data_IF_595027832222
#
_entry.id   IF_595027832222
#
_cell.length_a   1.000
_cell.length_b   1.000
_cell.length_c   1.000
_cell.angle_alpha   90.00
_cell.angle_beta   90.00
_cell.angle_gamma   90.00
#
_symmetry.space_group_name_H-M   'P 1'
#
loop_
_entity.id
_entity.type
_entity.pdbx_description
1 polymer ?
#
# COMPACT_ATOMS: atom_id res chain seq x y z
N UNK A 1 17.88 -47.06 36.77
CA UNK A 1 16.94 -47.27 35.73
C UNK A 1 16.89 -45.49 35.70
N UNK A 2 17.12 -44.92 34.88
CA UNK A 2 17.43 -43.54 34.20
C UNK A 2 16.19 -43.11 33.50
N UNK A 3 14.74 -42.55 33.46
CA UNK A 3 13.98 -42.48 32.80
C UNK A 3 14.43 -41.19 31.82
N UNK A 4 14.79 -41.20 30.56
CA UNK A 4 14.94 -40.08 29.97
C UNK A 4 14.84 -40.59 28.14
N UNK A 5 13.71 -40.74 27.57
CA UNK A 5 13.97 -40.79 26.55
C UNK A 5 12.39 -41.28 25.34
N UNK A 6 11.31 -40.63 26.04
CA UNK A 6 9.97 -40.52 25.36
C UNK A 6 9.10 -39.46 25.26
N UNK A 7 9.08 -38.17 25.69
CA UNK A 7 8.56 -37.11 25.62
C UNK A 7 8.93 -36.09 24.57
N UNK A 8 10.26 -36.62 23.60
CA UNK A 8 10.60 -35.70 22.95
C UNK A 8 10.06 -36.08 21.22
N UNK A 9 9.56 -37.91 20.94
CA UNK A 9 8.75 -38.07 19.57
C UNK A 9 7.83 -37.69 19.93
N UNK A 10 6.84 -37.73 20.70
CA UNK A 10 5.01 -37.51 20.28
C UNK A 10 4.75 -36.05 20.21
N UNK A 11 5.82 -34.95 21.04
CA UNK A 11 5.42 -33.26 20.65
C UNK A 11 5.85 -33.17 19.25
N UNK A 12 7.35 -33.75 18.42
CA UNK A 12 7.69 -33.55 17.37
C UNK A 12 6.61 -34.00 15.97
N UNK A 13 5.81 -35.31 16.60
CA UNK A 13 4.73 -35.03 15.45
C UNK A 13 3.78 -34.40 16.16
N UNK A 14 3.75 -34.01 16.48
CA UNK A 14 2.26 -32.92 16.71
C UNK A 14 2.52 -31.40 15.71
N UNK A 15 3.62 -31.21 16.45
CA UNK A 15 3.99 -29.80 15.08
C UNK A 15 4.38 -30.07 13.90
N UNK A 16 4.55 -31.81 13.55
CA UNK A 16 4.87 -31.83 12.06
C UNK A 16 3.36 -31.86 11.23
N UNK A 17 2.38 -32.59 12.10
CA UNK A 17 0.86 -32.68 11.52
C UNK A 17 0.28 -30.81 11.70
N UNK A 18 0.26 -30.24 12.69
CA UNK A 18 0.03 -28.93 12.86
C UNK A 18 0.92 -27.93 11.00
N UNK A 19 2.14 -28.06 10.72
CA UNK A 19 2.62 -27.57 9.90
C UNK A 19 1.97 -28.04 8.76
N UNK A 20 1.81 -29.36 8.45
CA UNK A 20 0.99 -29.98 7.26
C UNK A 20 -0.65 -29.52 7.34
N UNK A 21 -1.01 -29.77 8.08
CA UNK A 21 -2.60 -29.09 8.51
C UNK A 21 -2.83 -27.70 7.55
N UNK A 22 -1.66 -26.39 8.15
CA UNK A 22 -1.52 -25.41 7.69
C UNK A 22 -0.86 -25.14 6.77
N UNK A 23 -0.23 -25.95 5.98
CA UNK A 23 0.30 -25.78 4.72
C UNK A 23 -0.51 -26.49 3.53
N UNK A 24 -1.21 -27.17 3.98
CA UNK A 24 -2.53 -28.05 3.59
C UNK A 24 -3.89 -26.76 2.93
N UNK A 25 -4.20 -25.96 4.77
CA UNK A 25 -5.49 -25.48 4.34
C UNK A 25 -4.67 -23.87 3.38
N UNK A 26 -3.34 -23.58 3.93
CA UNK A 26 -2.90 -22.07 2.77
C UNK A 26 -2.97 -22.86 1.26
N UNK A 27 -2.64 -23.69 0.90
CA UNK A 27 -2.40 -24.81 -0.67
C UNK A 27 -4.18 -24.30 -1.07
N UNK A 28 -4.89 -24.97 -0.19
CA UNK A 28 -6.31 -24.94 -0.56
C UNK A 28 -6.98 -23.59 -0.73
N UNK A 29 -6.84 -22.68 -0.08
CA UNK A 29 -6.86 -21.20 0.06
C UNK A 29 -6.58 -20.89 -1.02
N UNK A 30 -5.37 -20.81 -1.48
CA UNK A 30 -4.60 -20.45 -2.66
C UNK A 30 -5.16 -20.77 -3.54
N UNK A 31 -5.41 -22.02 -3.95
CA UNK A 31 -6.16 -22.38 -5.83
C UNK A 31 -7.44 -22.08 -5.48
N UNK A 32 -8.51 -21.83 -4.45
CA UNK A 32 -9.73 -21.52 -4.37
C UNK A 32 -9.65 -20.00 -4.31
N UNK A 33 -8.44 -18.93 -4.54
CA UNK A 33 -8.33 -17.74 -4.43
C UNK A 33 -8.15 -17.63 -6.09
N UNK A 34 -7.58 -18.23 -7.12
CA UNK A 34 -7.23 -18.48 -8.22
C UNK A 34 -8.73 -18.88 -9.11
N UNK A 35 -9.23 -19.91 -8.35
CA UNK A 35 -10.41 -20.58 -8.91
C UNK A 35 -11.51 -19.98 -9.25
N UNK A 36 -11.53 -19.28 -8.02
CA UNK A 36 -12.89 -18.44 -7.96
C UNK A 36 -12.54 -17.00 -8.66
N UNK A 37 -11.75 -16.74 -9.10
CA UNK A 37 -11.34 -15.71 -10.40
C UNK A 37 -11.51 -15.54 -11.94
N UNK A 38 -11.83 -17.31 -12.44
CA UNK A 38 -11.92 -17.81 -13.58
C UNK A 38 -12.82 -18.02 -13.88
N UNK A 39 -14.32 -17.29 -13.51
CA UNK A 39 -15.68 -17.45 -14.22
C UNK A 39 -15.45 -16.98 -15.38
N UNK A 40 -15.00 -15.43 -15.51
CA UNK A 40 -15.10 -14.91 -17.10
C UNK A 40 -14.54 -15.73 -18.07
N UNK A 41 -13.58 -16.13 -17.51
CA UNK A 41 -12.55 -16.93 -18.79
C UNK A 41 -12.96 -17.77 -19.21
N UNK A 42 -13.93 -19.06 -18.15
CA UNK A 42 -14.46 -20.44 -18.04
C UNK A 42 -15.99 -20.29 -18.70
N UNK A 43 -16.63 -19.19 -18.82
CA UNK A 43 -17.93 -18.35 -19.79
C UNK A 43 -17.68 -17.99 -21.19
N UNK A 44 -16.16 -17.59 -21.35
CA UNK A 44 -15.95 -16.69 -22.38
C UNK A 44 -14.84 -16.51 -22.46
N UNK A 45 -14.54 -16.00 -23.61
CA UNK A 45 -13.32 -16.22 -23.87
C UNK A 45 -12.12 -15.22 -23.47
N UNK A 46 -10.79 -15.76 -23.42
CA UNK A 46 -9.84 -15.31 -22.59
C UNK A 46 -9.15 -13.37 -23.19
N UNK A 47 -10.12 -12.90 -23.06
CA UNK A 47 -10.04 -11.55 -22.94
C UNK A 47 -9.60 -10.55 -21.75
N UNK A 48 -9.17 -9.50 -22.32
CA UNK A 48 -8.78 -8.41 -21.44
C UNK A 48 -9.96 -7.11 -21.65
N UNK A 49 -11.14 -7.31 -20.42
CA UNK A 49 -12.22 -7.01 -19.84
C UNK A 49 -11.92 -5.28 -19.61
N UNK A 50 -13.07 -4.55 -19.69
CA UNK A 50 -13.21 -2.88 -19.30
C UNK A 50 -12.51 -2.26 -20.30
N UNK A 51 -12.78 -0.87 -20.34
CA UNK A 51 -11.54 0.11 -20.60
C UNK A 51 -10.01 0.23 -20.32
N UNK A 52 -10.07 0.18 -18.98
CA UNK A 52 -8.65 1.13 -18.49
C UNK A 52 -7.69 -0.44 -19.09
N UNK A 53 -7.65 -1.49 -18.85
CA UNK A 53 -7.13 -2.75 -18.82
C UNK A 53 -6.13 -2.56 -20.23
N UNK A 54 -6.77 -1.96 -21.25
CA UNK A 54 -6.03 -2.20 -22.91
C UNK A 54 -5.26 -1.24 -22.83
N UNK A 55 -5.07 0.08 -22.34
CA UNK A 55 -3.48 0.58 -22.39
C UNK A 55 -2.85 -0.12 -21.75
N UNK A 56 -2.60 -0.50 -20.09
CA UNK A 56 -2.04 -1.40 -19.36
C UNK A 56 -1.56 -2.52 -20.57
N UNK A 57 -2.43 -3.01 -20.94
CA UNK A 57 -1.69 -4.28 -22.30
C UNK A 57 -0.81 -3.78 -23.31
N UNK A 58 -1.55 -2.96 -24.21
CA UNK A 58 -0.63 -2.13 -24.72
C UNK A 58 0.40 -2.09 -24.68
N UNK A 59 1.09 -1.20 -23.87
CA UNK A 59 2.26 -0.89 -22.99
C UNK A 59 2.79 -1.61 -22.76
N UNK A 60 2.57 -3.44 -22.05
CA UNK A 60 3.21 -4.30 -21.50
C UNK A 60 3.61 -5.15 -22.62
N UNK A 61 2.90 -5.27 -23.85
CA UNK A 61 2.68 -5.97 -25.32
C UNK A 61 4.10 -4.86 -25.77
N UNK A 62 4.31 -3.68 -25.53
CA UNK A 62 5.45 -2.77 -26.00
C UNK A 62 6.88 -3.35 -25.43
N UNK A 63 6.52 -3.44 -24.17
CA UNK A 63 7.61 -4.00 -23.65
C UNK A 63 8.18 -4.97 -23.67
N UNK A 64 7.36 -5.69 -23.93
CA UNK A 64 7.71 -7.19 -23.88
C UNK A 64 8.66 -7.30 -25.49
N UNK A 65 8.24 -6.37 -26.40
CA UNK A 65 8.45 -6.48 -28.04
C UNK A 65 9.81 -5.66 -28.10
N UNK A 66 10.24 -4.35 -27.77
CA UNK A 66 11.07 -3.27 -27.57
C UNK A 66 11.67 -3.21 -27.02
N UNK A 67 11.58 -3.76 -25.41
CA UNK A 67 12.20 -3.72 -24.15
C UNK A 67 12.67 -2.62 -23.24
N UNK A 68 13.27 -2.86 -22.21
CA UNK A 68 12.98 -1.80 -21.50
C UNK A 68 13.35 -0.46 -21.67
N UNK A 69 14.52 -0.36 -22.01
CA UNK A 69 15.33 0.91 -22.60
C UNK A 69 14.60 2.13 -23.38
N UNK A 70 13.80 1.17 -24.41
CA UNK A 70 12.76 1.73 -25.45
C UNK A 70 11.55 2.10 -24.51
N UNK A 71 10.79 1.21 -24.51
CA UNK A 71 9.17 1.47 -23.35
C UNK A 71 10.20 2.96 -22.07
N UNK A 72 11.03 3.31 -21.74
CA UNK A 72 11.27 4.15 -20.48
C UNK A 72 11.37 5.27 -21.67
N UNK A 73 11.56 5.02 -22.55
CA UNK A 73 11.27 6.21 -23.82
C UNK A 73 10.90 6.61 -24.73
N UNK A 74 9.46 6.02 -23.96
CA UNK A 74 8.51 5.60 -25.45
C UNK A 74 7.80 6.99 -25.49
N UNK A 75 7.81 7.42 -26.48
CA UNK A 75 6.75 8.39 -27.16
C UNK A 75 5.92 7.64 -28.09
N UNK A 76 4.37 8.20 -27.60
CA UNK A 76 3.01 7.11 -27.95
C UNK A 76 2.63 9.06 -29.05
N UNK A 77 2.83 8.62 -30.23
CA UNK A 77 2.26 9.78 -31.32
C UNK A 77 0.43 9.15 -31.55
N UNK A 78 0.46 7.40 -31.34
CA UNK A 78 -1.05 7.51 -31.46
C UNK A 78 -1.84 8.03 -30.69
N UNK A 79 -1.62 8.28 -29.26
CA UNK A 79 -2.49 9.19 -28.44
C UNK A 79 -2.48 10.61 -28.55
N UNK A 80 -3.90 10.78 -28.15
CA UNK A 80 -4.05 12.70 -27.94
C UNK A 80 -3.27 13.46 -28.97
N UNK A 81 -3.89 12.94 -30.32
CA UNK A 81 -3.62 14.10 -31.54
C UNK A 81 -3.91 15.42 -31.43
N UNK A 82 -3.20 16.47 -31.16
CA UNK A 82 -1.96 16.49 -31.82
C UNK A 82 -0.28 16.53 -31.22
N UNK A 83 -0.90 16.34 -29.80
CA UNK A 83 0.28 16.76 -28.60
C UNK A 83 0.94 15.12 -28.75
N UNK A 84 0.91 14.21 -28.58
CA UNK A 84 1.41 13.11 -27.78
C UNK A 84 1.31 12.86 -26.97
N UNK A 85 1.84 11.68 -26.12
CA UNK A 85 2.15 11.07 -24.78
C UNK A 85 3.38 10.67 -24.87
N UNK A 86 4.10 10.90 -23.71
CA UNK A 86 5.45 10.29 -23.14
C UNK A 86 4.66 9.63 -21.94
N UNK A 87 5.04 8.16 -22.74
CA UNK A 87 4.54 7.35 -21.76
C UNK A 87 5.47 6.67 -20.77
N UNK A 88 6.80 6.43 -20.87
CA UNK A 88 7.57 6.19 -19.99
C UNK A 88 7.70 6.92 -18.70
N UNK A 89 7.19 8.31 -18.51
CA UNK A 89 7.29 9.50 -17.89
C UNK A 89 5.89 9.35 -17.23
N UNK A 90 4.89 9.08 -17.37
CA UNK A 90 3.67 9.17 -17.04
C UNK A 90 2.87 8.41 -16.71
N UNK A 91 3.27 7.17 -16.44
CA UNK A 91 2.51 5.97 -15.92
C UNK A 91 3.51 5.32 -14.27
N UNK A 92 2.87 4.55 -14.29
CA UNK A 92 3.70 3.29 -13.20
C UNK A 92 3.96 1.92 -13.82
N UNK A 93 5.25 1.74 -13.60
CA UNK A 93 5.93 0.80 -14.67
C UNK A 93 5.33 -0.36 -14.13
N UNK A 94 5.42 -0.51 -12.75
CA UNK A 94 5.54 -1.90 -11.76
C UNK A 94 4.55 -3.20 -12.72
N UNK A 95 3.49 -2.72 -13.00
CA UNK A 95 2.28 -3.82 -13.60
C UNK A 95 3.18 -4.54 -14.91
N UNK A 96 3.57 -3.57 -15.72
CA UNK A 96 4.02 -3.99 -17.08
C UNK A 96 5.30 -5.15 -17.05
N UNK A 97 6.09 -4.18 -16.18
CA UNK A 97 8.02 -5.24 -15.66
C UNK A 97 7.23 -6.46 -14.96
N UNK A 98 6.33 -6.16 -13.93
CA UNK A 98 6.19 -7.79 -13.50
C UNK A 98 5.92 -8.97 -14.79
N UNK A 99 4.66 -8.63 -15.48
CA UNK A 99 3.83 -9.68 -16.69
C UNK A 99 5.07 -9.47 -17.63
N UNK A 100 6.10 -8.65 -17.78
CA UNK A 100 7.23 -8.82 -19.17
C UNK A 100 8.51 -9.83 -18.14
N UNK A 101 8.44 -9.97 -16.94
CA UNK A 101 10.01 -11.02 -16.32
C UNK A 101 8.82 -12.17 -16.34
N UNK A 102 7.70 -12.30 -15.99
CA UNK A 102 6.83 -13.68 -15.92
C UNK A 102 6.67 -14.17 -17.24
N UNK A 103 6.86 -13.38 -18.05
CA UNK A 103 6.94 -13.63 -19.64
C UNK A 103 8.15 -14.23 -20.18
N UNK A 104 9.28 -13.57 -19.69
CA UNK A 104 10.53 -13.88 -20.13
C UNK A 104 10.95 -14.93 -19.29
N UNK A 105 10.29 -15.45 -17.86
CA UNK A 105 10.75 -16.50 -17.21
C UNK A 105 9.64 -17.80 -17.89
N UNK A 106 8.75 -17.51 -18.27
CA UNK A 106 8.20 -18.54 -19.02
C UNK A 106 8.62 -18.97 -20.19
N UNK A 107 9.61 -18.25 -20.84
CA UNK A 107 10.32 -18.18 -22.57
C UNK A 107 11.48 -19.15 -22.00
N UNK A 108 12.02 -18.73 -20.93
CA UNK A 108 13.60 -19.67 -20.10
C UNK A 108 13.12 -20.80 -19.79
N UNK A 109 12.10 -21.35 -19.19
CA UNK A 109 11.74 -22.55 -19.05
C UNK A 109 11.17 -22.91 -20.27
N UNK A 110 11.01 -22.78 -21.72
CA UNK A 110 10.52 -23.31 -22.76
C UNK A 110 8.94 -23.24 -22.57
N UNK A 111 8.75 -22.87 -21.72
CA UNK A 111 6.93 -22.78 -21.69
C UNK A 111 6.36 -21.41 -23.01
N UNK A 112 6.21 -21.97 -23.75
CA UNK A 112 5.50 -20.59 -24.79
C UNK A 112 4.22 -20.32 -24.78
N UNK A 113 4.27 -19.01 -24.21
CA UNK A 113 2.63 -18.64 -23.75
C UNK A 113 2.79 -17.23 -24.40
N UNK A 114 1.66 -16.64 -24.79
CA UNK A 114 1.06 -15.48 -25.38
C UNK A 114 1.53 -14.71 -23.99
N UNK A 115 1.86 -13.03 -24.34
CA UNK A 115 1.64 -11.97 -23.59
C UNK A 115 0.31 -11.95 -23.45
N UNK A 116 -0.67 -11.86 -24.12
CA UNK A 116 -1.70 -11.40 -23.55
C UNK A 116 -1.93 -12.58 -22.34
N UNK A 117 -1.86 -13.92 -22.69
CA UNK A 117 -2.57 -15.19 -21.48
C UNK A 117 -2.23 -14.56 -20.17
N UNK A 118 -0.65 -14.18 -20.38
CA UNK A 118 0.08 -13.62 -19.04
C UNK A 118 -0.73 -12.58 -18.42
N UNK A 119 -1.43 -11.76 -18.83
CA UNK A 119 -2.05 -10.42 -18.71
C UNK A 119 -3.23 -10.67 -18.03
N UNK A 120 -4.28 -11.32 -18.73
CA UNK A 120 -5.30 -12.26 -18.12
C UNK A 120 -5.17 -12.64 -16.97
N UNK A 121 -4.20 -13.94 -16.45
CA UNK A 121 -4.13 -14.95 -15.56
C UNK A 121 -3.03 -13.81 -14.28
N UNK A 122 -2.72 -12.67 -14.66
CA UNK A 122 -1.79 -11.94 -13.64
C UNK A 122 -2.58 -11.68 -12.22
N UNK A 123 -4.00 -11.32 -12.56
CA UNK A 123 -4.68 -10.77 -11.49
C UNK A 123 -5.03 -12.00 -10.21
N UNK A 124 -5.89 -13.39 -10.87
CA UNK A 124 -5.99 -14.27 -10.10
C UNK A 124 -4.77 -14.81 -9.43
N UNK A 125 -3.38 -14.98 -9.64
CA UNK A 125 -2.67 -14.96 -9.47
C UNK A 125 -1.96 -14.80 -8.03
N UNK A 126 -1.77 -13.39 -8.99
CA UNK A 126 -1.28 -12.50 -7.55
C UNK A 126 -2.43 -12.13 -6.56
N UNK A 127 -3.47 -12.74 -6.85
CA UNK A 127 -4.22 -12.66 -5.29
C UNK A 127 -4.33 -14.40 -5.08
N UNK A 128 -3.90 -15.01 -5.34
CA UNK A 128 -2.73 -16.64 -4.63
C UNK A 128 -1.87 -15.42 -3.74
N UNK A 129 -0.91 -14.83 -4.11
CA UNK A 129 0.10 -14.65 -2.82
C UNK A 129 -0.60 -13.56 -2.38
N UNK A 130 -1.47 -13.14 -2.18
CA UNK A 130 -2.29 -11.92 -1.49
C UNK A 130 -2.98 -13.21 -0.68
N UNK A 131 -3.19 -14.31 -0.75
CA UNK A 131 -4.01 -15.18 0.52
C UNK A 131 -2.38 -15.55 1.75
N UNK A 132 -1.65 -15.62 0.92
CA UNK A 132 -0.22 -15.93 1.77
C UNK A 132 0.06 -15.22 2.66
N UNK A 133 0.32 -14.16 2.01
CA UNK A 133 0.74 -12.94 2.44
C UNK A 133 -0.38 -12.01 3.41
N UNK A 134 -1.43 -12.76 3.54
CA UNK A 134 -2.42 -11.61 4.58
C UNK A 134 -2.46 -12.91 5.46
N UNK A 135 -2.22 -14.56 5.56
CA UNK A 135 -1.92 -15.11 7.01
C UNK A 135 -0.89 -14.37 7.58
N UNK A 136 0.45 -14.70 7.02
CA UNK A 136 2.04 -14.00 7.77
C UNK A 136 1.62 -12.96 8.03
N UNK A 137 0.79 -11.56 7.22
CA UNK A 137 0.10 -11.02 8.44
C UNK A 137 -0.26 -10.89 9.65
N UNK A 138 -1.69 -11.22 9.26
CA UNK A 138 -2.32 -11.59 10.63
C UNK A 138 -1.46 -12.55 11.42
N UNK A 139 -0.77 -13.47 11.43
CA UNK A 139 0.16 -14.40 12.22
C UNK A 139 0.82 -13.32 12.80
N UNK A 140 1.69 -12.43 12.28
CA UNK A 140 2.01 -11.46 13.42
C UNK A 140 1.27 -10.64 14.25
N UNK A 141 -0.26 -10.47 13.69
CA UNK A 141 -0.89 -9.51 14.64
C UNK A 141 -1.49 -10.58 15.91
N UNK A 142 -1.75 -11.82 15.58
CA UNK A 142 -2.32 -12.47 16.62
C UNK A 142 -1.89 -13.85 16.91
N UNK A 143 -1.91 -15.17 15.94
CA UNK A 143 -2.08 -16.46 16.20
C UNK A 143 -1.63 -17.07 14.79
N UNK A 144 -1.30 -18.31 14.04
CA UNK A 144 -1.61 -18.75 13.45
C UNK A 144 -3.27 -19.09 13.03
N UNK A 145 -4.10 -19.66 13.90
CA UNK A 145 -5.21 -19.66 13.97
C UNK A 145 -5.72 -18.72 12.61
N UNK A 146 -6.16 -17.35 13.68
CA UNK A 146 -6.26 -15.90 12.96
C UNK A 146 -5.71 -15.92 11.73
N UNK A 147 -4.33 -16.16 11.54
CA UNK A 147 -3.65 -16.11 10.20
C UNK A 147 -4.77 -17.13 8.92
N UNK A 148 -4.73 -18.22 9.06
CA UNK A 148 -5.63 -19.20 8.30
C UNK A 148 -7.13 -18.71 8.38
N UNK A 149 -7.92 -18.14 8.98
CA UNK A 149 -9.25 -17.77 8.63
C UNK A 149 -8.83 -16.60 7.96
N UNK A 150 -7.96 -15.65 8.46
CA UNK A 150 -7.67 -14.44 7.43
C UNK A 150 -7.35 -14.79 5.97
N UNK A 151 -7.01 -15.65 5.94
CA UNK A 151 -6.48 -16.36 4.44
C UNK A 151 -7.48 -16.74 3.56
N UNK A 152 -8.09 -17.21 4.54
CA UNK A 152 -10.11 -17.85 4.13
C UNK A 152 -10.69 -17.25 3.38
N UNK A 153 -11.06 -15.99 4.19
CA UNK A 153 -11.46 -14.86 3.68
C UNK A 153 -11.06 -13.97 2.66
N UNK A 154 -9.78 -13.73 2.64
CA UNK A 154 -9.49 -12.37 1.75
C UNK A 154 -9.66 -13.29 0.63
N UNK A 155 -9.41 -14.68 0.14
CA UNK A 155 -9.59 -15.94 -0.87
C UNK A 155 -10.84 -15.88 -1.78
N UNK A 156 -11.91 -15.16 -0.76
CA UNK A 156 -13.35 -15.50 -1.34
C UNK A 156 -14.25 -14.31 -1.44
N UNK A 157 -13.83 -13.30 -0.83
CA UNK A 157 -14.34 -11.85 -0.23
C UNK A 157 -14.75 -11.42 -1.95
N UNK A 158 -15.98 -11.09 -1.91
CA UNK A 158 -16.83 -10.13 -3.25
C UNK A 158 -15.95 -9.21 -3.59
N UNK A 159 -15.31 -8.48 -2.62
CA UNK A 159 -15.17 -6.83 -2.74
C UNK A 159 -13.79 -6.91 -3.37
N UNK A 160 -12.91 -8.05 -3.08
CA UNK A 160 -11.55 -8.01 -4.16
C UNK A 160 -11.51 -9.00 -5.44
N UNK A 161 -12.73 -9.72 -5.47
CA UNK A 161 -12.49 -10.43 -6.81
C UNK A 161 -12.98 -9.46 -7.67
N UNK A 162 -13.93 -8.71 -7.17
CA UNK A 162 -14.17 -7.56 -8.54
C UNK A 162 -13.62 -6.72 -8.94
N UNK A 163 -12.25 -6.91 -8.55
CA UNK A 163 -11.19 -5.93 -9.03
C UNK A 163 -10.06 -6.64 -9.78
N UNK A 164 -10.11 -8.05 -9.44
CA UNK A 164 -9.12 -9.51 -9.44
C UNK A 164 -9.52 -10.29 -10.56
N UNK A 165 -10.57 -10.28 -11.34
CA UNK A 165 -10.79 -11.66 -11.96
C UNK A 165 -10.12 -11.14 -13.04
N UNK A 166 -10.22 -12.63 -13.34
CA UNK A 166 -9.21 -13.05 -15.02
C UNK A 166 -9.83 -11.94 -16.16
N UNK A 167 -8.59 -11.04 -16.87
CA UNK A 167 -8.95 -10.78 -17.98
C UNK A 167 -8.56 -9.02 -17.28
N UNK A 168 -8.80 -8.93 -15.86
CA UNK A 168 -9.10 -7.16 -15.26
C UNK A 168 -7.75 -6.78 -15.35
N UNK A 169 -7.10 -6.92 -16.19
CA UNK A 169 -5.43 -6.23 -16.05
C UNK A 169 -5.56 -4.92 -15.63
N UNK A 170 -5.81 -4.46 -14.55
CA UNK A 170 -5.04 -2.85 -13.66
C UNK A 170 -4.78 -3.25 -12.47
N UNK A 171 -3.70 -2.56 -12.18
CA UNK A 171 -2.78 -2.17 -11.17
C UNK A 171 -3.12 -2.51 -9.89
N UNK A 172 -4.89 -2.93 -9.63
CA UNK A 172 -5.55 -2.69 -8.04
C UNK A 172 -5.31 -4.33 -7.85
N UNK A 173 -5.11 -5.06 -8.82
CA UNK A 173 -4.72 -6.83 -8.92
C UNK A 173 -3.53 -6.82 -8.00
N UNK A 174 -2.14 -5.86 -8.33
CA UNK A 174 -0.88 -6.06 -8.10
C UNK A 174 -0.87 -5.38 -6.85
N UNK A 175 -1.70 -3.95 -6.82
CA UNK A 175 -0.98 -3.39 -5.71
C UNK A 175 -1.96 -3.76 -4.28
N UNK A 176 -2.57 -4.34 -4.43
CA UNK A 176 -2.99 -4.96 -2.89
C UNK A 176 -2.34 -5.91 -2.59
N UNK A 177 -1.40 -7.05 -2.98
CA UNK A 177 -0.40 -7.78 -2.71
C UNK A 177 0.86 -6.79 -2.00
N UNK A 178 1.16 -5.98 -3.27
CA UNK A 178 2.09 -4.92 -2.53
C UNK A 178 2.23 -4.52 -1.31
N UNK A 179 0.94 -3.96 -1.30
CA UNK A 179 0.45 -3.23 -0.01
C UNK A 179 0.64 -4.06 1.47
N UNK A 180 0.05 -5.42 1.50
CA UNK A 180 -0.08 -6.10 2.13
C UNK A 180 1.47 -6.77 2.46
N UNK A 181 2.57 -6.79 1.88
CA UNK A 181 3.72 -7.09 1.68
C UNK A 181 4.53 -6.18 2.53
N UNK A 182 4.01 -4.37 2.32
CA UNK A 182 4.52 -3.67 3.01
C UNK A 182 4.31 -3.74 4.46
N UNK A 183 3.33 -4.06 4.91
CA UNK A 183 2.63 -3.67 6.12
C UNK A 183 3.36 -5.25 7.12
N UNK A 184 3.30 -6.19 6.41
CA UNK A 184 3.74 -7.29 6.83
C UNK A 184 5.33 -6.88 7.23
N UNK A 185 6.08 -6.27 6.17
CA UNK A 185 7.42 -5.90 6.54
C UNK A 185 7.74 -5.29 7.38
N UNK A 186 6.69 -4.25 7.30
CA UNK A 186 6.67 -3.05 8.45
C UNK A 186 6.30 -3.34 9.69
N UNK A 187 5.36 -4.34 10.31
CA UNK A 187 5.14 -5.08 11.36
C UNK A 187 5.83 -5.54 12.09
N UNK A 188 6.84 -6.44 10.62
CA UNK A 188 8.06 -7.44 11.40
C UNK A 188 8.88 -6.37 11.31
N UNK A 189 9.21 -5.17 11.19
CA UNK A 189 10.16 -4.03 11.43
C UNK A 189 10.45 -3.58 12.79
N UNK A 190 9.20 -3.21 12.84
CA UNK A 190 8.67 -2.46 14.45
C UNK A 190 8.98 -3.41 15.37
N UNK A 191 8.18 -5.12 15.73
CA UNK A 191 8.49 -5.95 16.40
C UNK A 191 10.36 -6.25 16.45
N UNK A 192 10.80 -6.98 15.38
CA UNK A 192 12.49 -6.79 15.41
C UNK A 192 12.98 -5.55 15.50
N UNK A 193 13.06 -4.48 15.72
CA UNK A 193 13.50 -3.19 15.22
C UNK A 193 15.06 -3.93 14.56
N UNK A 194 15.02 -4.30 13.66
CA UNK A 194 16.28 -4.80 12.94
C UNK A 194 16.40 -3.73 11.68
N UNK A 195 17.40 -3.26 11.12
CA UNK A 195 17.78 -2.67 10.03
C UNK A 195 17.58 -3.38 8.51
N UNK A 196 17.76 -4.36 8.74
CA UNK A 196 17.11 -5.73 7.49
C UNK A 196 15.51 -5.50 7.26
N UNK A 197 14.72 -6.02 8.25
CA UNK A 197 13.40 -5.57 8.02
C UNK A 197 12.63 -4.16 7.54
N UNK A 198 13.51 -3.29 7.94
CA UNK A 198 13.26 -1.55 7.45
C UNK A 198 13.69 -1.75 6.22
N UNK A 199 15.06 -1.79 5.49
CA UNK A 199 15.21 -2.25 4.40
C UNK A 199 14.32 -2.54 3.28
N UNK A 200 14.19 -3.99 3.79
CA UNK A 200 13.22 -4.95 3.76
C UNK A 200 11.95 -4.01 2.60
N UNK A 201 11.16 -3.83 4.57
CA UNK A 201 9.85 -2.88 4.25
C UNK A 201 9.73 -1.35 3.00
N UNK A 202 11.29 -0.96 2.75
CA UNK A 202 11.55 0.57 1.85
C UNK A 202 11.51 -0.18 0.85
N UNK A 203 12.05 -1.58 0.46
CA UNK A 203 12.27 -2.44 -0.96
C UNK A 203 10.19 -2.80 -1.60
N UNK A 204 9.96 -3.04 -0.54
CA UNK A 204 7.98 -3.47 -0.59
C UNK A 204 7.82 -2.15 -1.14
N UNK A 205 7.99 -1.05 -0.10
CA UNK A 205 7.33 0.39 -0.99
C UNK A 205 7.74 0.64 -1.86
N UNK A 206 9.19 0.82 -2.35
CA UNK A 206 9.32 1.05 -3.52
C UNK A 206 9.11 0.55 -4.78
N UNK A 207 8.32 -0.78 -4.86
CA UNK A 207 7.49 -1.74 -5.77
C UNK A 207 6.14 -1.20 -5.89
N UNK A 208 5.70 -1.07 -4.26
CA UNK A 208 4.47 -0.63 -4.34
C UNK A 208 4.06 1.12 -5.07
N UNK A 209 5.27 2.04 -5.00
CA UNK A 209 5.27 2.74 -5.79
C UNK A 209 5.36 2.68 -7.26
N UNK A 210 5.85 1.94 -7.52
CA UNK A 210 6.77 1.63 -8.68
C UNK A 210 5.11 0.60 -9.28
N UNK A 211 3.97 0.92 -8.58
CA UNK A 211 2.98 -0.23 -9.25
C UNK A 211 1.58 0.53 -8.93
N UNK A 212 1.45 1.53 -8.15
CA UNK A 212 0.26 2.42 -7.92
C UNK A 212 0.31 3.27 -7.22
N UNK A 213 -0.08 4.56 -7.48
CA UNK A 213 -0.59 5.39 -6.75
C UNK A 213 -0.81 5.47 -5.91
N UNK A 214 -1.38 4.78 -5.00
CA UNK A 214 -2.04 4.20 -3.02
C UNK A 214 -1.00 4.24 -2.40
N UNK A 215 0.68 4.38 -2.60
CA UNK A 215 1.31 4.55 -1.82
C UNK A 215 1.20 5.72 -0.91
N UNK A 216 0.81 7.02 -1.94
CA UNK A 216 0.51 8.05 -0.53
C UNK A 216 -0.06 7.53 0.53
N UNK A 217 -1.29 6.40 0.62
CA UNK A 217 -1.76 5.82 1.78
C UNK A 217 -0.96 5.40 2.59
N UNK A 218 -0.38 4.32 2.12
CA UNK A 218 1.01 3.80 2.84
C UNK A 218 2.02 5.00 3.65
N UNK A 219 2.65 5.85 2.87
CA UNK A 219 3.22 6.97 3.67
C UNK A 219 2.90 7.61 4.54
N UNK A 220 1.31 7.58 4.40
CA UNK A 220 0.67 8.62 5.75
C UNK A 220 0.08 7.79 6.84
N UNK A 221 0.04 6.89 6.50
CA UNK A 221 -0.36 5.61 7.72
C UNK A 221 0.48 5.05 8.69
N UNK A 222 2.00 4.77 7.75
CA UNK A 222 3.32 4.26 8.65
C UNK A 222 3.27 5.63 9.75
N UNK A 223 3.53 6.97 9.27
CA UNK A 223 4.22 7.88 9.82
C UNK A 223 2.81 7.80 11.14
N UNK A 224 1.46 8.22 10.84
CA UNK A 224 0.33 8.27 11.60
C UNK A 224 0.47 7.33 12.79
N UNK A 225 1.15 5.87 12.31
CA UNK A 225 1.30 4.44 13.45
C UNK A 225 2.51 5.26 14.42
N UNK A 226 3.25 5.94 14.01
CA UNK A 226 4.70 6.23 14.84
C UNK A 226 4.36 7.18 15.99
N UNK A 227 3.77 8.17 14.91
CA UNK A 227 2.94 9.78 15.58
C UNK A 227 1.88 8.94 16.75
N UNK A 228 1.54 8.08 16.69
CA UNK A 228 0.55 7.29 17.39
C UNK A 228 1.49 6.65 18.80
N UNK A 229 2.31 6.26 18.24
CA UNK A 229 3.16 5.19 18.96
C UNK A 229 3.97 6.46 20.54
N UNK A 230 4.04 7.52 19.69
CA UNK A 230 4.69 8.42 20.29
C UNK A 230 4.11 8.88 21.32
N UNK A 231 2.63 9.26 20.73
CA UNK A 231 1.60 9.91 21.79
C UNK A 231 1.13 8.56 22.90
N UNK A 232 1.25 7.94 23.12
CA UNK A 232 0.60 6.79 23.66
C UNK A 232 2.18 6.43 24.54
N UNK A 233 3.34 7.27 25.06
CA UNK A 233 4.23 6.86 25.27
C UNK A 233 5.13 5.56 24.80
N UNK A 234 5.18 4.80 23.91
CA UNK A 234 5.62 3.39 23.62
C UNK A 234 6.75 3.54 22.95
N UNK A 235 6.78 5.12 22.45
CA UNK A 235 7.94 5.12 21.54
C UNK A 235 9.12 4.46 22.49
N UNK A 236 10.26 3.81 21.25
CA UNK A 236 11.47 3.14 21.37
C UNK A 236 12.80 3.22 20.17
N UNK A 237 13.97 2.69 20.59
CA UNK A 237 14.85 2.94 19.80
C UNK A 237 14.32 1.56 18.70
N UNK A 238 13.73 0.63 18.60
CA UNK A 238 13.27 -0.41 17.45
C UNK A 238 12.38 0.30 16.54
N UNK A 239 11.37 1.19 16.92
CA UNK A 239 10.43 1.38 15.97
C UNK A 239 11.45 3.29 15.90
N UNK A 240 12.23 3.58 16.35
CA UNK A 240 13.20 4.66 15.83
C UNK A 240 14.39 3.88 14.49
N UNK A 241 14.89 2.99 14.80
CA UNK A 241 15.49 2.22 13.54
C UNK A 241 14.69 1.98 12.40
N UNK A 242 13.22 1.38 12.36
CA UNK A 242 12.68 0.68 11.57
C UNK A 242 12.25 1.83 10.88
N UNK A 243 11.56 2.95 11.31
CA UNK A 243 11.14 4.14 10.43
C UNK A 243 12.14 5.15 9.89
N UNK A 244 12.96 5.06 11.18
CA UNK A 244 13.97 5.76 10.17
C UNK A 244 14.52 5.45 9.16
N UNK A 245 14.71 3.78 8.80
CA UNK A 245 15.30 3.13 7.92
C UNK A 245 14.52 3.52 6.66
N UNK A 246 13.04 2.99 7.00
CA UNK A 246 12.29 2.78 5.82
C UNK A 246 12.06 4.46 4.76
N UNK A 247 12.36 5.45 6.05
CA UNK A 247 11.62 6.56 5.33
C UNK A 247 13.14 7.26 4.49
N UNK A 248 14.07 7.34 4.84
CA UNK A 248 15.65 7.84 4.56
C UNK A 248 15.57 6.54 3.17
N UNK A 249 15.30 5.11 3.03
CA UNK A 249 15.82 4.29 2.07
C UNK A 249 14.64 4.31 1.00
N UNK A 250 13.57 4.71 1.55
CA UNK A 250 11.84 4.57 0.76
C UNK A 250 11.39 5.99 -0.01
N UNK A 251 11.75 6.78 0.89
CA UNK A 251 12.25 8.19 -0.20
C UNK A 251 12.95 8.17 -1.07
N UNK A 252 14.25 7.93 -1.04
CA UNK A 252 15.13 7.69 -2.33
C UNK A 252 14.66 6.81 -3.28
N UNK A 253 14.12 5.59 -3.38
CA UNK A 253 13.41 4.79 -3.95
C UNK A 253 12.81 5.26 -4.51
N UNK A 254 11.36 5.90 -3.86
CA UNK A 254 10.00 6.27 -4.94
C UNK A 254 10.71 7.37 -5.40
N UNK A 255 11.54 8.24 -5.14
CA UNK A 255 12.04 9.19 -6.56
C UNK A 255 12.84 8.85 -7.58
N UNK A 256 13.07 7.29 -7.59
CA UNK A 256 13.60 6.56 -8.75
C UNK A 256 12.59 6.65 -9.77
N UNK A 257 11.37 6.43 -9.38
CA UNK A 257 9.90 6.32 -10.42
C UNK A 257 9.90 7.89 -11.26
N UNK A 258 10.15 7.78 -12.35
CA UNK A 258 10.40 8.97 -13.54
C UNK A 258 8.72 10.01 -13.26
N UNK A 259 7.43 9.13 -12.75
CA UNK A 259 6.22 9.98 -12.67
C UNK A 259 6.36 10.68 -11.72
N UNK A 260 7.11 10.07 -10.36
CA UNK A 260 7.05 10.60 -8.81
C UNK A 260 7.74 12.01 -8.85
N UNK A 261 9.31 11.42 -9.87
CA UNK A 261 10.10 12.47 -9.32
C UNK A 261 10.48 12.74 -8.32
N UNK A 262 10.18 14.12 -8.24
CA UNK A 262 11.03 15.19 -6.37
C UNK A 262 9.53 15.08 -5.94
N UNK A 263 7.99 14.44 -6.29
CA UNK A 263 6.91 15.14 -5.18
C UNK A 263 7.28 14.17 -3.74
N UNK A 264 8.10 13.24 -3.11
CA UNK A 264 8.22 13.20 -2.13
C UNK A 264 8.80 14.18 -1.06
N UNK A 265 9.47 15.23 -2.00
CA UNK A 265 9.84 16.93 -1.00
C UNK A 265 9.11 17.72 -1.51
N UNK A 266 8.17 18.06 -2.67
CA UNK A 266 7.61 19.46 -3.10
C UNK A 266 6.03 19.14 -2.24
N UNK A 267 5.61 17.59 -2.54
CA UNK A 267 4.09 17.79 -2.28
C UNK A 267 3.31 17.47 -0.61
N UNK A 268 2.59 18.28 -0.21
CA UNK A 268 2.18 18.43 0.50
C UNK A 268 1.37 17.25 0.97
N UNK A 269 1.26 15.75 0.34
CA UNK A 269 0.95 14.86 0.85
C UNK A 269 1.97 13.95 1.91
N UNK A 270 3.40 14.46 1.31
CA UNK A 270 3.97 13.39 2.02
C UNK A 270 4.68 14.34 3.25
N UNK A 271 4.44 15.19 3.40
CA UNK A 271 4.99 16.63 4.61
C UNK A 271 4.74 15.48 6.24
N UNK A 272 3.72 15.18 5.95
CA UNK A 272 3.54 14.05 7.36
C UNK A 272 4.72 12.86 7.66
N UNK A 273 5.25 12.31 6.40
CA UNK A 273 6.38 11.73 6.63
C UNK A 273 7.79 12.13 7.30
N UNK A 274 7.79 13.16 6.60
CA UNK A 274 8.68 14.40 7.09
C UNK A 274 8.87 14.67 8.23
N UNK A 275 7.43 15.42 8.61
CA UNK A 275 7.14 15.60 10.30
C UNK A 275 7.49 15.00 11.13
N UNK A 276 7.09 13.55 10.84
CA UNK A 276 7.28 12.27 11.67
C UNK A 276 8.69 11.78 12.00
N UNK A 277 9.03 12.06 10.77
CA UNK A 277 10.80 12.04 11.04
C UNK A 277 11.47 12.81 11.59
N UNK A 278 11.38 14.21 11.17
CA UNK A 278 12.11 14.71 11.78
C UNK A 278 12.10 15.10 13.34
N UNK A 279 10.96 14.31 13.81
CA UNK A 279 9.96 14.78 15.40
C UNK A 279 11.00 13.59 16.10
N UNK A 280 11.05 12.37 15.18
CA UNK A 280 11.85 11.36 15.79
C UNK A 280 13.59 11.52 15.99
N UNK A 281 13.62 12.29 15.24
CA UNK A 281 15.40 12.51 15.37
C UNK A 281 15.24 13.54 16.56
N UNK A 282 14.66 14.77 16.80
CA UNK A 282 13.97 15.38 17.87
C UNK A 282 13.99 14.50 19.28
N UNK A 283 13.27 13.47 19.47
CA UNK A 283 12.81 12.97 20.25
C UNK A 283 13.66 12.05 20.86
N UNK A 284 14.40 11.30 19.86
CA UNK A 284 15.74 10.11 20.16
C UNK A 284 16.90 10.79 20.88
N UNK A 285 17.17 11.97 19.94
CA UNK A 285 18.18 13.10 20.69
C UNK A 285 17.93 13.75 21.98
N UNK A 286 16.85 13.88 22.40
CA UNK A 286 16.65 14.58 23.35
C UNK A 286 16.38 13.29 24.64
N UNK A 287 16.37 12.33 24.43
CA UNK A 287 15.92 10.83 25.25
C UNK A 287 17.71 10.45 25.38
N UNK A 288 18.57 10.50 24.99
CA UNK A 288 20.14 10.25 24.63
C UNK A 288 20.63 11.49 25.65
N UNK A 289 19.93 12.88 25.59
CA UNK A 289 20.78 13.97 26.05
C UNK A 289 20.32 13.70 27.66
N UNK A 290 18.87 13.12 27.80
CA UNK A 290 18.49 13.15 29.25
C UNK A 290 19.22 12.21 30.23
N UNK A 291 19.52 11.13 29.21
CA UNK A 291 20.08 9.78 29.75
C UNK A 291 21.88 10.62 30.47
N UNK A 292 22.35 11.76 29.96
CA UNK A 292 24.24 12.00 29.79
C UNK A 292 23.89 13.00 31.04
N UNK A 293 22.42 14.08 31.07
CA UNK A 293 22.71 14.89 32.04
C UNK A 293 22.21 14.54 33.09
N UNK A 294 22.92 15.52 34.42
CA UNK A 294 21.65 15.99 35.36
C UNK A 294 20.45 16.61 35.47
N UNK A 295 19.38 16.45 36.02
CA UNK A 295 18.26 17.03 35.98
C UNK A 295 17.88 18.55 35.73
N UNK A 296 18.75 19.32 36.38
CA UNK A 296 18.87 20.66 36.28
C UNK A 296 18.97 21.29 35.14
N UNK A 297 20.66 20.42 34.96
CA UNK A 297 21.39 21.03 33.60
C UNK A 297 20.31 20.63 32.31
N UNK A 298 19.49 19.45 32.08
CA UNK A 298 18.92 19.04 31.72
C UNK A 298 17.87 20.31 31.04
N UNK A 299 16.95 21.03 31.98
CA UNK A 299 15.71 21.73 32.08
C UNK A 299 16.05 22.70 31.56
N UNK A 300 17.65 23.60 31.82
CA UNK A 300 18.02 24.99 31.06
C UNK A 300 18.60 24.47 29.79
N UNK A 301 19.01 23.11 29.20
CA UNK A 301 19.20 23.11 27.87
C UNK A 301 17.76 22.93 26.97
N UNK A 302 16.78 21.85 27.63
CA UNK A 302 15.82 21.58 27.08
C UNK A 302 14.98 23.41 26.76
N UNK A 303 14.52 24.07 27.37
CA UNK A 303 14.24 24.95 27.57
C UNK A 303 14.97 25.47 26.52
N UNK A 304 16.39 26.29 26.29
CA UNK A 304 16.67 26.19 25.25
C UNK A 304 16.79 26.22 24.40
N UNK A 305 16.59 24.71 24.01
CA UNK A 305 16.82 23.96 22.77
C UNK A 305 15.09 23.84 22.22
N UNK A 306 14.07 23.87 23.08
CA UNK A 306 13.00 24.64 22.72
C UNK A 306 12.38 25.74 21.96
N UNK A 307 12.93 26.69 22.80
CA UNK A 307 13.03 28.13 22.51
C UNK A 307 13.89 28.54 20.67
N UNK A 308 15.09 28.22 20.75
CA UNK A 308 15.71 27.58 19.29
C UNK A 308 14.71 27.13 18.16
N UNK A 309 14.30 25.80 18.92
CA UNK A 309 13.87 25.05 17.72
C UNK A 309 12.46 25.73 17.01
N UNK A 310 11.91 26.23 18.03
CA UNK A 310 10.53 27.21 18.29
C UNK A 310 10.57 28.45 16.91
N UNK A 311 11.83 29.09 17.42
CA UNK A 311 12.12 30.20 16.46
C UNK A 311 12.49 29.81 15.44
N UNK A 312 13.00 28.67 14.77
CA UNK A 312 14.18 28.33 13.32
C UNK A 312 12.46 27.45 12.79
N UNK A 313 11.78 26.77 13.52
CA UNK A 313 10.30 26.12 12.62
C UNK A 313 9.41 27.47 12.30
N UNK A 314 9.30 28.61 13.18
CA UNK A 314 8.73 29.76 12.60
C UNK A 314 9.31 30.62 11.82
N UNK A 315 10.52 30.41 11.16
CA UNK A 315 11.19 31.72 10.48
C UNK A 315 11.25 30.61 9.39
N UNK A 316 11.68 29.36 9.43
CA UNK A 316 11.77 28.49 8.03
C UNK A 316 10.36 28.25 7.60
N UNK A 317 9.48 27.44 8.59
CA UNK A 317 8.21 27.72 7.96
C UNK A 317 7.16 29.31 7.19
N UNK A 318 7.46 29.93 8.05
CA UNK A 318 7.21 31.08 7.04
C UNK A 318 8.02 31.39 5.58
N UNK A 319 9.31 31.32 5.97
CA UNK A 319 9.61 31.61 4.39
C UNK A 319 9.55 30.61 3.72
N UNK A 320 8.99 29.18 3.99
CA UNK A 320 8.54 28.57 2.53
C UNK A 320 7.56 28.38 2.80
N UNK A 321 6.53 29.01 3.33
CA UNK A 321 4.94 29.39 3.25
C UNK A 321 4.44 29.99 2.53
N UNK A 322 5.48 31.63 2.50
CA UNK A 322 5.68 32.96 1.42
C UNK A 322 5.86 32.64 0.11
N UNK A 323 7.03 31.81 0.34
CA UNK A 323 7.98 31.76 -1.16
C UNK A 323 7.43 30.32 -2.12
N UNK A 324 5.89 29.62 -1.44
CA UNK A 324 5.10 29.05 -2.54
C UNK A 324 5.50 27.77 -3.08
N UNK A 325 7.03 27.15 -2.44
CA UNK A 325 7.43 26.01 -2.95
C UNK A 325 6.86 24.68 -2.43
N UNK A 326 6.40 24.95 -1.32
CA UNK A 326 5.30 23.81 -0.75
C UNK A 326 4.01 23.97 -1.87
N UNK A 327 3.80 22.59 -2.76
CA UNK A 327 2.64 23.00 -3.59
C UNK A 327 1.13 22.05 -2.84
N UNK A 328 -0.15 22.92 -2.98
CA UNK A 328 -0.97 22.93 -1.87
C UNK A 328 -0.99 20.95 -2.43
N UNK A 329 -1.94 20.80 -1.98
CA UNK A 329 -2.85 19.34 -2.09
C UNK A 329 -3.42 19.07 -3.41
N UNK A 330 -3.14 18.78 -3.91
CA UNK A 330 -3.81 18.29 -5.57
C UNK A 330 -5.58 18.00 -5.41
N UNK A 331 -6.12 18.24 -6.14
CA UNK A 331 -7.24 18.59 -6.04
C UNK A 331 -8.44 17.37 -5.65
N UNK A 332 -7.60 15.66 -6.09
CA UNK A 332 -7.98 14.68 -6.17
C UNK A 332 -8.27 14.09 -4.92
N UNK A 333 -7.00 14.55 -3.89
CA UNK A 333 -6.40 13.85 -2.36
C UNK A 333 -7.51 15.45 -1.71
N UNK A 334 -7.50 16.30 -1.99
CA UNK A 334 -8.42 17.43 -1.22
C UNK A 334 -9.98 16.75 -1.28
N UNK A 335 -10.26 16.28 -2.50
CA UNK A 335 -11.78 16.00 -2.72
C UNK A 335 -11.66 14.82 -1.98
N UNK A 336 -10.88 14.04 -1.06
CA UNK A 336 -10.81 12.80 -0.49
C UNK A 336 -11.35 13.44 0.88
N UNK A 337 -10.65 14.24 1.49
CA UNK A 337 -10.64 15.17 2.58
C UNK A 337 -12.16 15.95 2.60
N UNK A 338 -12.40 16.67 1.78
CA UNK A 338 -13.61 17.34 1.64
C UNK A 338 -14.92 16.95 0.50
N UNK A 339 -15.66 16.10 0.31
CA UNK A 339 -15.78 15.03 -0.59
C UNK A 339 -17.15 16.22 -1.55
N UNK A 340 -17.29 17.81 -0.95
CA UNK A 340 -17.98 18.58 -1.76
C UNK A 340 -16.89 19.68 -2.85
N UNK A 341 -16.01 19.06 -2.70
CA UNK A 341 -14.82 20.60 -3.65
C UNK A 341 -15.03 19.46 -4.74
N UNK A 342 -14.77 18.37 -5.25
CA UNK A 342 -14.59 18.19 -6.38
C UNK A 342 -16.26 17.83 -7.43
N UNK A 343 -17.24 17.71 -6.31
CA UNK A 343 -18.66 17.99 -7.38
C UNK A 343 -18.83 19.57 -7.81
N UNK A 344 -18.44 20.44 -7.27
CA UNK A 344 -18.58 22.10 -7.09
C UNK A 344 -17.44 22.75 -8.20
N UNK A 345 -16.40 21.86 -8.33
CA UNK A 345 -15.14 22.64 -8.39
C UNK A 345 -14.43 21.76 -9.85
N UNK A 346 -14.84 20.39 -9.94
CA UNK A 346 -14.02 19.56 -10.89
C UNK A 346 -14.92 18.42 -11.51
N UNK A 347 -15.73 19.22 -13.27
CA UNK A 347 -16.77 17.90 -12.85
C UNK A 347 -16.22 16.77 -13.88
N UNK A 348 -14.83 16.89 -14.09
CA UNK A 348 -14.32 15.65 -14.88
C UNK A 348 -14.08 14.75 -13.86
N UNK A 349 -13.79 14.72 -12.05
CA UNK A 349 -13.76 14.01 -11.18
C UNK A 349 -14.90 13.80 -11.07
N UNK A 350 -16.20 14.37 -10.94
CA UNK A 350 -17.11 14.20 -10.72
C UNK A 350 -18.00 13.32 -11.18
N UNK A 351 -17.78 13.55 -12.77
CA UNK A 351 -18.31 12.17 -14.14
C UNK A 351 -17.70 11.07 -13.82
N UNK A 352 -17.12 10.32 -13.02
CA UNK A 352 -16.55 8.64 -12.93
C UNK A 352 -17.72 8.49 -12.07
N UNK A 353 -18.15 7.37 -12.60
CA UNK A 353 -19.17 6.58 -11.67
C UNK A 353 -18.79 6.23 -10.60
N UNK A 354 -17.52 5.61 -10.51
CA UNK A 354 -16.72 5.52 -8.94
C UNK A 354 -16.36 6.61 -7.93
N UNK A 355 -16.48 7.79 -8.27
CA UNK A 355 -16.44 8.72 -7.33
C UNK A 355 -17.83 8.54 -6.58
N UNK A 356 -18.62 8.25 -6.56
CA UNK A 356 -19.93 8.43 -6.12
C UNK A 356 -19.90 7.78 -4.27
N UNK A 357 -20.66 8.55 -3.51
CA UNK A 357 -20.28 7.39 -2.26
C UNK A 357 -21.11 6.27 -2.35
N UNK A 358 -20.58 5.77 -1.00
CA UNK A 358 -21.18 4.12 -1.04
C UNK A 358 -22.45 3.94 -0.39
N UNK A 359 -23.20 3.07 -0.45
CA UNK A 359 -24.56 2.81 0.51
C UNK A 359 -24.33 1.73 1.46
N UNK A 360 -25.16 1.59 2.55
CA UNK A 360 -24.65 0.27 3.46
C UNK A 360 -24.81 -0.61 2.69
N UNK A 361 -26.13 -1.00 1.77
CA UNK A 361 -26.39 -2.14 0.98
C UNK A 361 -25.14 -2.77 0.36
N UNK A 362 -24.53 -1.87 -0.44
CA UNK A 362 -23.19 -1.88 -0.93
C UNK A 362 -22.13 -2.80 0.12
N UNK A 363 -21.83 -2.50 0.60
CA UNK A 363 -21.37 -2.74 2.41
C UNK A 363 -21.27 -3.99 2.56
N UNK A 364 -22.90 -4.09 2.64
CA UNK A 364 -23.33 -5.59 2.98
C UNK A 364 -22.72 -6.88 1.76
N UNK A 365 -23.21 -6.01 0.61
CA UNK A 365 -23.13 -7.25 -0.68
C UNK A 365 -21.28 -7.72 -0.88
N UNK A 366 -20.34 -6.74 -0.59
CA UNK A 366 -19.51 -6.64 -0.70
C UNK A 366 -18.44 -7.59 0.08
N UNK A 367 -19.07 -7.97 1.63
CA UNK A 367 -18.30 -7.92 2.89
C UNK A 367 -19.32 -9.43 3.31
N UNK A 368 -20.20 -9.31 3.15
CA UNK A 368 -21.37 -10.13 4.31
C UNK A 368 -21.43 -10.19 5.80
N UNK A 369 -20.91 -11.53 6.14
CA UNK A 369 -20.52 -11.34 7.42
C UNK A 369 -19.54 -10.68 8.33
N UNK A 370 -18.64 -10.29 7.16
CA UNK A 370 -17.00 -9.63 7.59
C UNK A 370 -17.51 -8.20 8.25
N UNK A 371 -18.54 -7.13 7.65
CA UNK A 371 -19.14 -6.21 8.18
C UNK A 371 -19.51 -6.38 9.20
N UNK A 372 -20.10 -7.88 10.22
CA UNK A 372 -20.39 -7.35 11.54
C UNK A 372 -19.00 -8.12 12.24
N UNK A 373 -17.88 -9.04 12.02
CA UNK A 373 -17.16 -9.25 12.63
C UNK A 373 -16.18 -8.36 13.01
N UNK A 374 -16.08 -7.22 11.50
CA UNK A 374 -15.15 -6.07 11.98
C UNK A 374 -15.13 -5.46 13.10
N UNK A 375 -16.18 -4.83 13.98
CA UNK A 375 -16.30 -3.65 15.04
C UNK A 375 -15.94 -5.10 16.34
N UNK A 376 -16.11 -6.35 15.96
CA UNK A 376 -15.91 -7.19 17.02
C UNK A 376 -14.41 -7.54 17.24
N UNK A 377 -13.73 -7.66 16.34
CA UNK A 377 -12.37 -7.47 15.44
C UNK A 377 -11.21 -6.17 16.26
N UNK A 378 -12.40 -4.89 16.02
CA UNK A 378 -11.38 -3.85 16.60
C UNK A 378 -11.69 -3.94 17.87
N UNK A 379 -12.85 -4.31 18.32
CA UNK A 379 -12.84 -4.15 19.83
C UNK A 379 -11.90 -5.41 20.44
N UNK A 380 -11.36 -6.18 20.36
CA UNK A 380 -9.99 -7.20 20.31
C UNK A 380 -8.87 -6.52 20.22
N UNK A 381 -8.98 -5.74 19.35
CA UNK A 381 -7.49 -4.91 18.91
C UNK A 381 -7.28 -4.06 20.40
N UNK A 382 -8.12 -3.38 20.30
CA UNK A 382 -8.35 -2.42 21.49
C UNK A 382 -7.90 -2.93 23.43
N UNK A 383 -8.46 -4.33 23.12
CA UNK A 383 -8.49 -5.30 24.56
C UNK A 383 -7.12 -5.10 25.03
N UNK A 384 -6.36 -5.92 23.93
CA UNK A 384 -4.90 -5.96 24.01
C UNK A 384 -3.80 -5.15 22.96
N UNK A 385 -3.68 -3.99 23.65
CA UNK A 385 -3.03 -2.79 22.51
C UNK A 385 -1.69 -3.49 23.09
N UNK A 386 -0.82 -3.67 21.82
CA UNK A 386 0.34 -4.41 21.26
C UNK A 386 0.84 -2.74 20.01
N UNK A 387 2.21 -2.43 19.89
CA UNK A 387 2.54 -1.87 18.78
C UNK A 387 2.09 -2.62 17.78
N UNK A 388 1.72 -3.42 17.07
CA UNK A 388 1.20 -4.00 16.11
C UNK A 388 -0.40 -3.68 15.81
N UNK A 389 -1.27 -4.01 17.17
CA UNK A 389 -2.57 -3.61 17.17
C UNK A 389 -2.94 -2.36 17.13
N UNK A 390 -1.90 -1.30 17.56
CA UNK A 390 -2.20 -0.06 16.97
C UNK A 390 -2.47 0.12 15.79
N UNK A 391 -1.26 -0.30 14.70
CA UNK A 391 -1.02 -0.26 13.56
C UNK A 391 -2.26 -0.80 12.85
N UNK A 392 -2.98 -1.85 13.21
CA UNK A 392 -4.24 -2.52 12.72
C UNK A 392 -5.37 -1.66 12.79
N UNK A 393 -5.38 -1.10 14.42
CA UNK A 393 -6.77 0.10 14.50
C UNK A 393 -6.56 0.96 13.32
N UNK A 394 -5.60 1.89 13.79
CA UNK A 394 -5.30 2.95 13.12
C UNK A 394 -5.52 2.62 10.98
N UNK A 395 -4.71 1.57 10.74
CA UNK A 395 -5.45 1.12 9.36
C UNK A 395 -6.99 1.21 9.18
N UNK A 396 -7.33 0.14 10.18
CA UNK A 396 -8.95 -0.05 10.24
C UNK A 396 -10.05 1.12 10.20
N UNK A 397 -9.62 2.19 11.03
CA UNK A 397 -10.59 3.40 11.13
C UNK A 397 -9.81 4.32 9.87
N UNK A 398 -9.39 4.65 9.31
CA UNK A 398 -9.05 5.50 8.24
C UNK A 398 -8.96 4.54 6.94
N UNK A 399 -9.24 3.41 6.92
CA UNK A 399 -9.76 2.75 6.20
C UNK A 399 -11.34 2.87 6.38
N UNK A 400 -12.33 2.55 6.93
CA UNK A 400 -13.59 2.59 6.65
C UNK A 400 -13.64 4.69 6.37
N UNK A 401 -13.36 5.33 7.30
CA UNK A 401 -13.42 6.61 6.63
C UNK A 401 -13.16 6.85 5.02
N UNK A 402 -12.36 6.37 4.51
CA UNK A 402 -12.28 6.56 3.12
C UNK A 402 -13.22 5.32 2.46
N UNK A 403 -13.56 4.96 2.82
CA UNK A 403 -14.33 3.51 2.01
C UNK A 403 -16.03 4.34 2.15
N UNK A 404 -16.65 5.03 3.19
CA UNK A 404 -17.70 5.85 3.24
C UNK A 404 -18.23 6.93 2.20
N UNK A 405 -16.73 7.54 2.05
CA UNK A 405 -16.72 9.05 1.55
C UNK A 405 -16.57 8.78 -0.11
N UNK A 406 -16.09 7.88 -1.14
CA UNK A 406 -15.83 7.27 -2.30
C UNK A 406 -16.23 5.58 -2.48
N UNK A 407 -17.14 5.12 -3.54
CA UNK A 407 -17.09 4.20 -4.45
C UNK A 407 -15.85 3.43 -4.79
N UNK A 408 -15.36 4.79 -5.62
CA UNK A 408 -13.63 4.06 -5.86
C UNK A 408 -12.27 3.45 -4.49
N UNK A 409 -13.25 4.03 -3.18
CA UNK A 409 -12.74 3.07 -2.38
C UNK A 409 -13.08 1.81 -1.84
N UNK A 410 -14.27 1.36 -2.73
CA UNK A 410 -14.85 0.03 -1.97
C UNK A 410 -13.81 -1.21 -2.82
N UNK A 411 -12.99 -1.37 -3.78
CA UNK A 411 -12.05 -2.13 -3.97
C UNK A 411 -10.67 -2.49 -3.15
N UNK A 412 -11.27 -0.99 -2.16
CA UNK A 412 -10.14 -1.27 -1.12
C UNK A 412 -10.87 -1.13 0.80
N UNK A 413 -12.11 -1.28 0.96
CA UNK A 413 -13.11 -0.85 1.65
C UNK A 413 -13.72 -2.28 2.29
N UNK A 414 -13.49 -3.49 1.14
CA UNK A 414 -13.98 -4.91 1.36
C UNK A 414 -13.24 -5.31 2.22
N UNK A 415 -11.82 -4.67 2.26
CA UNK A 415 -10.29 -5.09 3.08
C UNK A 415 -9.40 -4.67 3.89
N UNK A 416 -10.64 -3.50 5.04
CA UNK A 416 -9.98 -2.36 5.77
C UNK A 416 -8.95 -1.90 5.25
N UNK A 417 -9.21 -1.38 4.04
CA UNK A 417 -8.10 -0.56 2.90
C UNK A 417 -6.97 -0.05 2.82
N UNK A 418 -6.90 -0.32 1.48
CA UNK A 418 -5.69 -0.37 0.46
C UNK A 418 -5.27 0.45 -1.00
N UNK A 419 -5.82 1.31 -0.59
CA UNK A 419 -5.06 2.74 -1.35
C UNK A 419 -6.30 3.33 -2.66
N UNK A 420 -5.85 4.21 -3.32
CA UNK A 420 -6.30 5.30 -4.07
C UNK A 420 -5.53 5.22 -5.39
N UNK A 421 -6.56 5.06 -6.74
CA UNK A 421 -5.92 5.94 -7.65
C UNK A 421 -5.72 7.33 -8.34
N UNK A 422 -4.53 7.77 -8.43
CA UNK A 422 -4.37 8.84 -9.06
C UNK A 422 -3.97 8.39 -10.40
N UNK A 423 -4.07 9.11 -11.46
CA UNK A 423 -3.26 9.77 -12.45
C UNK A 423 -4.56 10.45 -13.45
N UNK A 424 -4.53 12.16 -13.65
CA UNK A 424 -3.79 12.04 -14.76
C UNK A 424 -3.76 13.88 -13.97
N UNK A 425 -2.04 14.33 -13.99
CA UNK A 425 -2.13 15.63 -14.02
C UNK A 425 -2.68 16.78 -15.20
N UNK A 426 -3.74 16.80 -15.25
CA UNK A 426 -4.31 18.04 -16.32
C UNK A 426 -3.60 19.50 -15.44
N UNK A 427 -2.19 19.84 -16.06
CA UNK A 427 -2.75 21.39 -16.30
C UNK A 427 -3.42 21.90 -16.98
N UNK A 428 -3.94 22.75 -15.89
CA UNK A 428 -5.54 23.42 -16.52
C UNK A 428 -4.64 24.72 -17.31
N UNK A 429 -4.54 25.00 -18.27
CA UNK A 429 -4.32 26.08 -18.72
C UNK A 429 -6.01 26.51 -19.43
N UNK A 430 -6.65 27.09 -18.74
CA UNK A 430 -8.03 27.67 -19.18
C UNK A 430 -7.49 28.42 -20.85
N UNK A 431 -8.81 28.23 -21.31
CA UNK A 431 -9.13 28.98 -22.31
C UNK A 431 -10.63 28.91 -23.22
N UNK A 432 -11.44 29.54 -22.63
CA UNK A 432 -12.98 29.65 -22.93
C UNK A 432 -12.97 29.27 -24.71
N UNK A 433 -13.76 28.93 -25.30
CA UNK A 433 -14.75 29.02 -26.55
C UNK A 433 -15.86 27.66 -26.72
N UNK A 434 -17.21 28.64 -26.90
CA UNK A 434 -18.14 27.99 -27.44
C UNK A 434 -17.91 27.21 -28.82
N UNK A 435 -18.32 26.28 -28.72
CA UNK A 435 -19.62 25.55 -29.70
C UNK A 435 -19.73 23.74 -29.82
#
# INVERSE_FOLDING_TARGET
>A
MLGFGKKGSSQQNVEKQETLLTLTILTLAAILSFATRLFSVLRFESVIHEFDPYFNYRTTKYLAEQGFYSFHNWFDDRAWYPLGRIIGGTIYPGLMITSTVLYHLCWLLNITIDIRNVCVFLAPLFSSFTTIITYLLTKEVKNSGAGLVAAAFVSIVPGYISRSVAGSYDNEGIAIFCMLLTYYTWIKAVKTGTIFWGTLSALAYFYMVSSWGGYVFLINLIPLHVLTLMATGRFGHRIYIAYSTLYCVGTILSMQISFVGFQPVQSSEHMLALGVFGLCQIIAFVDYTRSKLSASEFETLYTFLIYTVGILTVVVGGVLTVSGKISPWTGRFYSLLDPSYAKNHIPIIASVSEHQPTSWSSFYFDLQILVFLFPAGLYFCFKELTDANIFMVLYGITSIYFAVKNEYSRGCSNHVLVGLRISDNGHGESYNSCR
#
